data_IF_986028553872
#
_entry.id   IF_986028553872
#
_cell.length_a   1.000
_cell.length_b   1.000
_cell.length_c   1.000
_cell.angle_alpha   90.00
_cell.angle_beta   90.00
_cell.angle_gamma   90.00
#
_symmetry.space_group_name_H-M   'P 1'
#
loop_
_entity.id
_entity.type
_entity.pdbx_description
1 polymer ?
#
# COMPACT_ATOMS: atom_id res chain seq x y z
N UNK A 1 -17.47 13.76 -24.36
CA UNK A 1 -17.68 13.62 -22.56
C UNK A 1 -16.25 13.37 -21.81
N UNK A 2 -16.48 14.77 -21.14
CA UNK A 2 -15.04 15.07 -19.66
C UNK A 2 -14.97 13.30 -19.35
N UNK A 3 -13.85 13.12 -18.71
CA UNK A 3 -12.79 12.04 -17.95
C UNK A 3 -13.74 12.70 -16.62
N UNK A 4 -14.11 11.08 -15.58
CA UNK A 4 -14.48 11.19 -14.41
C UNK A 4 -13.18 11.58 -13.48
N UNK A 5 -13.28 11.65 -12.39
CA UNK A 5 -12.35 11.92 -11.64
C UNK A 5 -11.28 10.48 -11.37
N UNK A 6 -11.80 9.33 -10.97
CA UNK A 6 -11.02 8.39 -11.59
C UNK A 6 -10.44 7.81 -12.31
N UNK A 7 -10.72 8.21 -13.75
CA UNK A 7 -10.24 7.87 -15.05
C UNK A 7 -8.74 9.03 -15.11
N UNK A 8 -9.43 10.35 -14.57
CA UNK A 8 -8.21 11.07 -14.34
C UNK A 8 -7.06 10.57 -13.29
N UNK A 9 -7.39 9.86 -11.76
CA UNK A 9 -6.36 9.88 -11.11
C UNK A 9 -5.98 8.06 -11.62
N UNK A 10 -6.74 7.13 -12.55
CA UNK A 10 -5.86 5.62 -12.51
C UNK A 10 -4.92 6.40 -13.89
N UNK A 11 -5.33 7.37 -15.15
CA UNK A 11 -3.97 7.93 -16.20
C UNK A 11 -2.99 8.20 -15.63
N UNK A 12 -3.24 9.31 -14.82
CA UNK A 12 -1.89 9.65 -13.94
C UNK A 12 -0.68 9.20 -13.28
N UNK A 13 -1.43 7.42 -12.82
CA UNK A 13 -0.96 6.65 -11.96
C UNK A 13 -0.86 5.50 -13.56
N UNK A 14 -0.91 5.44 -13.92
CA UNK A 14 -0.92 3.99 -15.09
C UNK A 14 0.64 4.44 -15.61
N UNK A 15 1.28 3.56 -15.84
CA UNK A 15 2.84 2.96 -15.96
C UNK A 15 2.71 2.28 -17.18
N UNK A 16 3.87 2.72 -18.20
CA UNK A 16 3.79 1.97 -19.51
C UNK A 16 3.07 2.93 -20.89
N UNK A 17 2.01 4.00 -20.09
CA UNK A 17 1.67 4.21 -21.48
C UNK A 17 1.76 5.40 -21.93
N UNK A 18 1.33 5.73 -23.27
CA UNK A 18 2.40 7.00 -24.43
C UNK A 18 1.88 8.30 -23.88
N UNK A 19 2.63 9.38 -24.00
CA UNK A 19 2.00 10.61 -23.47
C UNK A 19 0.42 11.09 -24.25
N UNK A 20 -0.15 11.40 -22.98
CA UNK A 20 -1.86 11.72 -23.85
C UNK A 20 -2.47 10.75 -24.12
N UNK A 21 -2.39 9.21 -23.67
CA UNK A 21 -3.47 8.25 -23.73
C UNK A 21 -4.23 8.38 -22.76
N UNK A 22 -5.44 8.36 -22.90
CA UNK A 22 -6.93 8.40 -22.61
C UNK A 22 -7.01 7.16 -22.07
N UNK A 23 -7.64 6.98 -20.84
CA UNK A 23 -7.63 6.05 -19.41
C UNK A 23 -9.46 6.07 -19.60
N UNK A 24 -10.02 5.66 -20.04
CA UNK A 24 -11.50 5.21 -19.91
C UNK A 24 -12.04 4.13 -19.10
N UNK A 25 -13.28 3.74 -18.45
CA UNK A 25 -13.74 2.51 -18.07
C UNK A 25 -14.13 1.62 -18.72
N UNK A 26 -13.46 0.19 -18.48
CA UNK A 26 -13.03 -0.79 -19.29
C UNK A 26 -11.40 -0.93 -19.94
N UNK A 27 -10.88 -0.22 -19.99
CA UNK A 27 -9.77 -0.24 -20.15
C UNK A 27 -8.53 -0.72 -18.87
N UNK A 28 -7.48 -2.04 -19.47
CA UNK A 28 -6.82 -2.76 -18.81
C UNK A 28 -5.54 -1.92 -18.62
N UNK A 29 -5.14 -1.25 -17.53
CA UNK A 29 -3.63 -0.65 -17.41
C UNK A 29 -3.01 -1.26 -16.05
N UNK A 30 -1.60 -1.05 -16.64
CA UNK A 30 -0.53 -1.18 -15.48
C UNK A 30 -0.50 0.13 -14.51
N UNK A 31 -0.51 0.05 -13.46
CA UNK A 31 -0.62 1.33 -12.44
C UNK A 31 0.60 1.13 -11.38
N UNK A 32 1.55 2.37 -11.13
CA UNK A 32 2.48 1.91 -10.26
C UNK A 32 1.61 3.74 -9.11
N UNK A 33 1.10 2.59 -8.14
CA UNK A 33 0.63 3.31 -6.64
C UNK A 33 1.19 4.68 -6.03
N UNK A 34 1.30 5.52 -5.46
CA UNK A 34 1.86 6.26 -4.99
C UNK A 34 2.53 5.22 -3.74
N UNK A 35 1.54 4.97 -2.83
CA UNK A 35 1.98 4.61 -1.59
C UNK A 35 0.98 2.91 -1.67
N UNK A 36 1.82 2.04 -0.85
CA UNK A 36 0.89 0.67 -0.37
C UNK A 36 1.29 0.32 1.06
N UNK A 37 0.35 0.64 1.66
CA UNK A 37 -0.45 -0.09 2.98
C UNK A 37 -0.03 -1.23 3.35
N UNK A 38 0.41 -1.55 4.02
CA UNK A 38 -0.05 -3.35 4.69
C UNK A 38 0.39 -3.14 6.34
N UNK A 39 -0.37 -3.92 6.81
CA UNK A 39 -0.50 -3.85 8.64
C UNK A 39 0.12 -5.08 8.94
N UNK A 40 -0.66 -5.56 9.90
CA UNK A 40 -0.07 -7.23 10.71
C UNK A 40 -0.27 -8.34 9.72
N UNK A 41 -0.68 -8.27 8.32
CA UNK A 41 -0.42 -9.26 7.22
C UNK A 41 0.88 -8.97 6.46
N UNK A 42 1.52 -7.70 6.73
CA UNK A 42 3.06 -7.58 6.07
C UNK A 42 3.56 -8.79 6.79
N UNK A 43 3.39 -9.24 7.63
CA UNK A 43 4.54 -10.90 8.27
C UNK A 43 3.95 -12.30 7.26
N UNK A 44 2.89 -11.87 6.16
CA UNK A 44 2.94 -12.99 5.26
C UNK A 44 2.95 -11.91 3.83
N UNK A 45 2.94 -11.16 3.24
CA UNK A 45 3.77 -10.37 2.68
C UNK A 45 5.02 -10.92 2.15
N UNK A 46 5.83 -10.08 3.44
CA UNK A 46 7.18 -10.85 3.46
C UNK A 46 7.94 -11.67 3.01
N UNK A 47 7.41 -12.90 3.28
CA UNK A 47 7.60 -14.64 2.70
C UNK A 47 7.12 -14.37 1.16
N UNK A 48 6.15 -13.68 0.39
CA UNK A 48 5.75 -13.42 -0.93
C UNK A 48 6.88 -12.74 -1.54
N UNK A 49 6.72 -11.73 -0.87
CA UNK A 49 8.21 -10.82 -1.67
C UNK A 49 9.52 -11.46 -1.71
N UNK A 50 9.86 -11.88 -0.94
CA UNK A 50 11.16 -13.48 -1.16
C UNK A 50 10.88 -14.09 -1.95
N UNK A 51 9.41 -15.00 -2.11
CA UNK A 51 9.53 -15.66 -3.59
C UNK A 51 9.23 -15.32 -4.78
N UNK A 52 9.15 -14.13 -4.98
CA UNK A 52 9.18 -13.15 -5.56
C UNK A 52 10.94 -13.66 -6.48
N UNK A 53 11.35 -13.26 -5.66
CA UNK A 53 13.02 -13.58 -6.17
C UNK A 53 13.67 -11.87 -5.75
N UNK A 54 13.20 -10.73 -4.86
CA UNK A 54 13.30 -9.72 -4.95
C UNK A 54 14.12 -9.39 -4.25
N UNK A 55 15.64 -8.89 -4.12
CA UNK A 55 15.81 -8.86 -2.66
C UNK A 55 16.30 -7.33 -2.33
N UNK A 56 15.27 -6.27 -3.30
CA UNK A 56 15.45 -5.15 -2.05
C UNK A 56 13.93 -4.03 -2.93
N UNK A 57 13.69 -3.65 -2.00
CA UNK A 57 12.29 -2.84 -2.06
C UNK A 57 12.85 -1.74 -3.32
N UNK A 58 12.00 -1.66 -4.18
CA UNK A 58 12.20 -1.00 -5.43
C UNK A 58 12.27 0.58 -5.00
N UNK A 59 10.83 1.29 -4.54
CA UNK A 59 11.06 2.31 -3.64
C UNK A 59 10.61 2.41 -2.45
N UNK A 60 11.72 2.43 -1.52
CA UNK A 60 11.59 2.44 0.52
C UNK A 60 10.82 3.66 0.75
N UNK A 61 10.84 4.16 0.48
CA UNK A 61 9.20 5.78 0.58
C UNK A 61 7.97 5.34 -0.23
N UNK A 62 7.84 3.89 -1.04
CA UNK A 62 6.24 3.98 -1.15
C UNK A 62 5.16 3.39 -0.06
N UNK A 63 6.20 1.86 0.46
CA UNK A 63 5.68 1.07 1.30
C UNK A 63 5.23 1.70 2.91
N UNK A 64 3.86 1.49 3.51
CA UNK A 64 4.01 2.01 4.81
C UNK A 64 3.18 0.77 5.79
N UNK A 65 3.87 0.55 6.86
CA UNK A 65 3.38 -0.35 7.49
C UNK A 65 2.99 0.23 8.95
N UNK A 66 1.34 -0.61 9.31
CA UNK A 66 0.72 0.04 10.38
C UNK A 66 0.31 -0.99 11.11
N UNK A 67 0.81 -1.47 12.26
CA UNK A 67 0.21 -2.34 12.99
C UNK A 67 -1.46 -2.17 13.76
N UNK A 68 -2.13 -2.73 13.46
CA UNK A 68 -3.38 -2.46 14.10
C UNK A 68 -4.56 -3.06 14.40
N UNK A 69 -4.48 -4.42 13.84
CA UNK A 69 -5.69 -5.64 13.54
C UNK A 69 -5.46 -6.29 15.10
N UNK A 70 -4.26 -6.87 15.72
CA UNK A 70 -4.11 -8.01 16.32
C UNK A 70 -3.82 -7.49 17.41
N UNK A 71 -3.61 -6.21 18.15
CA UNK A 71 -2.78 -5.77 19.37
C UNK A 71 -2.92 -5.86 20.62
N UNK A 72 -4.10 -6.47 21.23
CA UNK A 72 -4.43 -6.89 22.41
C UNK A 72 -3.67 -8.18 22.31
N UNK A 73 -3.32 -9.09 20.94
CA UNK A 73 -2.64 -10.30 21.49
C UNK A 73 -0.69 -10.59 21.68
N UNK A 74 -1.06 -10.45 22.51
CA UNK A 74 0.16 -10.16 23.08
C UNK A 74 0.72 -12.19 23.81
N UNK A 75 0.69 -12.71 22.39
CA UNK A 75 1.23 -14.12 22.65
C UNK A 75 2.81 -14.24 22.08
N UNK A 76 3.80 -14.59 22.95
CA UNK A 76 4.57 -14.51 22.16
C UNK A 76 5.23 -14.84 20.69
N UNK A 77 4.04 -15.78 20.13
CA UNK A 77 4.20 -15.87 18.38
C UNK A 77 3.70 -14.64 17.37
N UNK A 78 2.66 -13.88 18.79
CA UNK A 78 2.37 -12.40 17.84
C UNK A 78 3.20 -11.37 17.91
N UNK A 79 4.07 -11.56 19.39
CA UNK A 79 5.06 -10.01 19.17
C UNK A 79 5.91 -10.69 18.54
N UNK A 80 6.52 -12.04 18.14
CA UNK A 80 7.63 -12.40 17.05
C UNK A 80 6.95 -12.06 15.66
N UNK A 81 5.82 -12.00 15.18
CA UNK A 81 5.83 -11.77 14.12
C UNK A 81 5.73 -10.05 14.20
N UNK A 82 5.50 -9.22 14.92
CA UNK A 82 5.42 -7.45 14.84
C UNK A 82 6.86 -7.58 14.59
N UNK A 83 7.70 -8.09 15.79
CA UNK A 83 9.16 -7.77 15.93
C UNK A 83 9.56 -8.46 14.75
N UNK A 84 8.94 -9.09 13.85
CA UNK A 84 9.79 -9.67 11.75
C UNK A 84 9.55 -8.34 11.37
N UNK A 85 8.05 -7.88 11.48
CA UNK A 85 7.63 -6.99 10.45
C UNK A 85 8.68 -5.53 10.34
N UNK A 86 8.82 -5.06 11.95
CA UNK A 86 9.20 -4.02 12.38
C UNK A 86 10.69 -4.32 11.58
N UNK A 87 11.67 -5.49 12.27
CA UNK A 87 13.22 -5.58 11.88
C UNK A 87 12.90 -5.67 10.45
N UNK A 88 12.12 -6.39 9.48
CA UNK A 88 11.97 -5.90 7.92
C UNK A 88 11.84 -4.48 7.36
N UNK A 89 10.83 -3.74 8.60
CA UNK A 89 10.49 -1.96 7.87
C UNK A 89 12.38 -1.33 8.31
N UNK A 90 12.89 -1.78 9.01
CA UNK A 90 14.28 -1.18 9.48
C UNK A 90 15.45 -1.34 8.31
N UNK A 91 14.95 -2.53 8.36
CA UNK A 91 16.23 -3.36 7.17
C UNK A 91 16.36 -2.65 5.59
N UNK A 92 14.79 -2.07 5.13
CA UNK A 92 14.93 -1.43 4.57
C UNK A 92 14.75 0.04 4.09
N UNK A 93 14.86 0.25 5.44
CA UNK A 93 14.40 2.43 5.72
C UNK A 93 12.91 2.38 5.30
N UNK A 94 12.10 1.46 5.73
CA UNK A 94 10.38 1.56 5.25
C UNK A 94 9.73 2.39 6.49
N UNK A 95 8.78 3.34 6.37
CA UNK A 95 8.16 4.36 7.57
C UNK A 95 7.00 3.07 8.34
N UNK A 96 7.53 2.55 9.52
CA UNK A 96 6.89 1.24 10.26
C UNK A 96 6.15 2.34 11.51
N UNK A 97 4.53 2.31 11.98
CA UNK A 97 3.86 2.94 13.00
C UNK A 97 3.43 1.20 13.57
N UNK A 98 4.64 1.35 15.26
CA UNK A 98 3.80 0.21 15.86
C UNK A 98 2.50 0.38 16.47
N UNK A 99 1.84 -0.94 16.83
CA UNK A 99 0.92 -1.30 17.83
C UNK A 99 0.40 -0.08 18.22
N UNK A 100 -0.42 0.49 18.39
CA UNK A 100 -1.31 1.31 19.77
C UNK A 100 -0.80 2.66 18.81
N UNK A 101 -0.67 3.08 17.54
CA UNK A 101 -0.31 4.45 16.80
C UNK A 101 -1.60 4.74 16.44
N UNK A 102 -2.28 4.06 15.99
CA UNK A 102 -4.31 4.15 15.44
C UNK A 102 -4.22 2.99 14.66
N UNK A 103 -5.33 3.06 13.75
CA UNK A 103 -6.16 2.29 13.02
C UNK A 103 -5.34 2.76 11.40
N UNK A 104 -4.65 1.91 10.66
CA UNK A 104 -3.49 1.96 9.81
C UNK A 104 -4.20 2.87 8.86
N UNK A 105 -5.40 2.83 8.41
CA UNK A 105 -5.94 4.03 7.59
C UNK A 105 -5.97 5.52 7.91
N UNK A 106 -6.19 5.33 9.35
CA UNK A 106 -6.44 6.35 9.89
C UNK A 106 -4.96 7.35 9.61
N UNK A 107 -4.19 6.27 10.13
CA UNK A 107 -2.70 6.85 10.15
C UNK A 107 -2.19 7.04 8.73
N UNK A 108 -2.59 6.42 7.92
CA UNK A 108 -2.32 6.80 6.32
C UNK A 108 -2.74 8.13 5.56
N UNK A 109 -4.04 8.87 6.21
CA UNK A 109 -4.27 10.02 6.42
C UNK A 109 -3.93 11.14 6.88
N UNK A 110 -3.61 10.71 8.26
CA UNK A 110 -3.25 11.68 9.14
C UNK A 110 -1.68 12.19 9.09
N UNK A 111 -1.06 11.12 8.32
CA UNK A 111 0.47 11.23 8.17
C UNK A 111 0.79 11.78 6.70
N UNK A 112 -0.21 11.76 6.14
CA UNK A 112 -0.43 12.50 4.54
C UNK A 112 -0.25 11.73 3.73
N UNK A 113 0.33 10.46 3.95
CA UNK A 113 0.55 9.33 2.26
C UNK A 113 -0.69 9.46 1.65
N UNK A 114 -1.94 9.44 1.79
CA UNK A 114 -3.09 10.13 1.36
C UNK A 114 -3.55 11.59 1.09
N UNK A 115 -3.26 11.99 -0.34
CA UNK A 115 -3.45 12.96 -0.67
C UNK A 115 -4.40 13.39 -1.68
N UNK A 116 -5.24 14.09 -2.26
CA UNK A 116 -6.07 14.68 -3.12
C UNK A 116 -5.24 14.40 -4.59
N UNK A 117 -5.94 13.44 -5.38
CA UNK A 117 -5.52 12.62 -6.79
C UNK A 117 -4.38 11.82 -6.55
N UNK A 118 -4.21 11.55 -5.76
CA UNK A 118 -3.36 10.43 -5.34
C UNK A 118 -4.14 8.73 -5.51
N UNK A 119 -3.34 7.85 -6.43
CA UNK A 119 -3.78 6.36 -6.04
C UNK A 119 -2.91 5.87 -4.65
N UNK A 120 -3.85 5.44 -3.81
CA UNK A 120 -3.28 4.60 -2.78
C UNK A 120 -3.55 3.27 -2.58
N UNK A 121 -2.66 2.26 -2.76
CA UNK A 121 -3.39 1.28 -2.36
C UNK A 121 -3.04 0.39 -0.64
N UNK A 122 -4.23 -0.89 -0.45
CA UNK A 122 -3.65 -1.40 0.74
C UNK A 122 -3.59 -3.13 0.73
N UNK A 123 -3.39 -3.29 1.52
CA UNK A 123 -3.56 -4.99 1.53
C UNK A 123 -4.20 -5.43 2.74
N UNK A 124 -5.82 -4.17 2.69
CA UNK A 124 -6.88 -4.33 3.21
C UNK A 124 -7.86 -3.57 2.11
N UNK A 125 -9.14 -4.61 2.95
CA UNK A 125 -10.54 -4.08 2.31
C UNK A 125 -11.40 -2.77 2.04
N UNK A 126 -10.63 -2.31 3.06
CA UNK A 126 -10.91 -0.92 3.36
C UNK A 126 -10.53 0.61 2.78
N UNK A 127 -9.56 0.15 2.13
CA UNK A 127 -8.77 1.55 1.07
C UNK A 127 -9.41 2.37 0.30
N UNK A 128 -10.77 2.00 0.43
CA UNK A 128 -11.82 2.67 -0.51
C UNK A 128 -11.93 3.92 0.43
N UNK A 129 -11.92 4.25 1.75
CA UNK A 129 -11.54 5.14 2.38
C UNK A 129 -11.32 6.17 1.75
N UNK A 130 -10.08 6.01 1.53
CA UNK A 130 -9.19 7.55 0.77
C UNK A 130 -9.95 8.14 -0.49
N UNK A 131 -10.90 7.67 -0.97
CA UNK A 131 -12.20 8.30 -1.70
C UNK A 131 -12.52 9.94 -0.88
N UNK A 132 -12.58 9.43 0.55
CA UNK A 132 -13.09 10.83 1.17
C UNK A 132 -12.32 11.97 1.34
N UNK A 133 -10.62 11.65 0.96
CA UNK A 133 -9.34 12.69 0.89
C UNK A 133 -9.71 12.83 -0.65
N UNK A 134 -10.44 12.87 -1.46
CA UNK A 134 -10.53 12.75 -3.35
C UNK A 134 -9.08 11.99 -3.53
N UNK A 135 -9.12 11.23 -3.08
CA UNK A 135 -7.64 10.04 -3.86
C UNK A 135 -8.52 8.80 -4.04
N UNK A 136 -7.33 7.49 -5.07
CA UNK A 136 -8.57 6.59 -5.67
C UNK A 136 -7.58 5.55 -4.91
N UNK A 137 -8.21 4.70 -3.82
CA UNK A 137 -7.79 4.25 -3.00
C UNK A 137 -8.84 2.77 -3.95
N UNK A 138 -8.16 1.49 -3.33
CA UNK A 138 -7.89 0.17 -3.83
C UNK A 138 -7.79 -0.72 -2.96
N UNK A 139 -8.57 -1.94 -2.76
CA UNK A 139 -7.71 -3.11 -2.14
C UNK A 139 -6.83 -4.06 -3.11
N UNK A 140 -5.77 -4.23 -2.52
CA UNK A 140 -5.03 -5.59 -3.21
C UNK A 140 -4.94 -6.52 -2.38
N UNK A 141 -4.48 -7.30 -2.94
CA UNK A 141 -4.14 -8.69 -1.79
C UNK A 141 -2.67 -8.90 -1.95
N UNK A 142 -2.04 -10.09 -0.86
CA UNK A 142 -0.90 -10.10 -0.25
C UNK A 142 -0.20 -10.10 -1.29
N UNK A 143 0.05 -11.05 -2.50
CA UNK A 143 0.32 -11.34 -3.28
C UNK A 143 0.99 -9.88 -4.84
N UNK A 144 -0.27 -9.13 -4.25
CA UNK A 144 0.18 -8.04 -4.81
C UNK A 144 0.58 -6.63 -4.44
N UNK A 145 0.75 -6.72 -3.22
CA UNK A 145 1.69 -5.49 -2.59
C UNK A 145 3.27 -6.21 -2.84
N UNK A 146 3.32 -7.81 -2.39
CA UNK A 146 4.61 -8.11 -2.85
C UNK A 146 5.37 -7.31 -3.58
N UNK A 147 4.38 -7.67 -5.13
CA UNK A 147 4.89 -7.34 -6.53
C UNK A 147 5.13 -5.77 -6.49
N UNK A 148 3.90 -4.95 -5.86
CA UNK A 148 4.61 -3.43 -5.66
C UNK A 148 5.65 -3.32 -4.96
N UNK A 149 6.14 -3.49 -3.95
CA UNK A 149 7.10 -3.79 -3.67
C UNK A 149 8.52 -3.75 -4.03
N UNK A 150 8.27 -4.75 -5.12
CA UNK A 150 9.51 -5.51 -6.19
C UNK A 150 9.70 -4.53 -7.33
N UNK A 151 8.69 -3.26 -7.18
CA UNK A 151 8.51 -3.06 -8.84
C UNK A 151 8.52 -1.68 -8.40
#
# INVERSE_FOLDING_TARGET
MGLTLVEKIAARHADGLAPGTVVRAGDFVSIRPRHVMTHDNTGAVIPKFKQIGAMEIADPAQPVFAIDHDIQNVTPKNLEKYAKIEAFAHEHGIDFYPAGTGISHQVMVEQGYVVPGAMVVASDSHSNLYGAAAALGTPVVRTDAASIWAT
#
